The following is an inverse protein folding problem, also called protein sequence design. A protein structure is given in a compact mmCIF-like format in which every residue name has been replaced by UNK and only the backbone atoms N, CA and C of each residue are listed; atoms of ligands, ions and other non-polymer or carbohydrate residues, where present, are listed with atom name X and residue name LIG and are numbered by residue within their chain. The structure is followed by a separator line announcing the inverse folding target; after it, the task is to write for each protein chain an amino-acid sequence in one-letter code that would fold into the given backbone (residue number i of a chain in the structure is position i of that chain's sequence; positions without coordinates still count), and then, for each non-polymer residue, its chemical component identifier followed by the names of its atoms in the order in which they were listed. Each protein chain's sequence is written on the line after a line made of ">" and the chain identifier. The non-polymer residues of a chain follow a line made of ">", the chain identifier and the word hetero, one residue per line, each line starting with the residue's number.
data_IF_907386613773
#
_entry.id   IF_907386613773
#
_cell.length_a   1.000
_cell.length_b   1.000
_cell.length_c   1.000
_cell.angle_alpha   90.00
_cell.angle_beta   90.00
_cell.angle_gamma   90.00
#
_symmetry.space_group_name_H-M   'P 1'
#
loop_
_entity.id
_entity.type
_entity.pdbx_description
1 polymer ?
#
# COMPACT_ATOMS: atom_id res chain seq x y z
N UNK A 1 -12.15 17.08 65.55
CA UNK A 1 -12.65 15.65 65.28
C UNK A 1 -13.57 16.10 64.11
N UNK A 2 -12.97 16.37 62.63
CA UNK A 2 -13.73 15.90 61.61
C UNK A 2 -13.02 15.25 60.41
N UNK A 3 -12.76 14.93 60.02
CA UNK A 3 -12.83 13.67 58.72
C UNK A 3 -12.02 14.45 57.44
N UNK A 4 -11.07 14.49 56.67
CA UNK A 4 -11.53 14.55 55.25
C UNK A 4 -11.74 13.87 54.46
N UNK A 5 -12.67 13.92 53.53
CA UNK A 5 -12.97 13.29 52.51
C UNK A 5 -12.36 12.70 51.50
N UNK A 6 -12.09 11.31 51.46
CA UNK A 6 -11.49 10.88 50.07
C UNK A 6 -11.89 11.12 48.53
N UNK A 7 -11.45 11.54 48.10
CA UNK A 7 -12.04 12.42 46.62
C UNK A 7 -11.21 11.16 45.68
N UNK A 8 -11.62 10.55 45.47
CA UNK A 8 -11.69 9.11 44.40
C UNK A 8 -11.94 9.26 42.94
N UNK A 9 -11.18 10.15 42.23
CA UNK A 9 -10.59 9.97 41.21
C UNK A 9 -11.10 8.64 40.61
N UNK A 10 -11.70 8.01 39.93
CA UNK A 10 -11.88 6.80 39.14
C UNK A 10 -11.01 7.15 37.96
N UNK A 11 -9.62 6.71 37.68
CA UNK A 11 -9.23 6.72 36.55
C UNK A 11 -10.11 5.75 35.42
N UNK A 12 -10.39 6.10 34.62
CA UNK A 12 -11.23 5.14 33.27
C UNK A 12 -10.42 4.13 33.31
N UNK A 13 -10.40 2.69 33.18
CA UNK A 13 -9.29 1.57 32.56
C UNK A 13 -9.45 1.27 31.17
N UNK A 14 -8.30 1.77 30.37
CA UNK A 14 -8.16 0.80 29.25
C UNK A 14 -8.77 1.36 27.71
N UNK A 15 -7.67 2.29 27.22
CA UNK A 15 -7.80 2.78 25.90
C UNK A 15 -6.65 1.58 24.81
N UNK A 16 -6.07 0.89 25.68
CA UNK A 16 -4.53 0.17 24.94
C UNK A 16 -4.98 -1.19 24.72
N UNK A 17 -6.27 -1.69 24.39
CA UNK A 17 -6.54 -2.72 23.84
C UNK A 17 -7.38 -2.95 22.39
N UNK A 18 -8.05 -1.91 22.42
CA UNK A 18 -8.62 -1.95 20.56
C UNK A 18 -7.97 -1.83 19.40
N UNK A 19 -6.22 -2.07 19.14
CA UNK A 19 -5.78 -2.09 18.08
C UNK A 19 -6.11 -4.08 17.62
N UNK A 20 -6.54 -4.23 17.27
CA UNK A 20 -6.62 -5.12 16.22
C UNK A 20 -8.30 -6.21 16.33
N UNK A 21 -9.31 -5.52 16.65
CA UNK A 21 -10.48 -6.03 16.73
C UNK A 21 -11.54 -5.26 16.22
N UNK A 22 -11.81 -5.35 14.43
CA UNK A 22 -12.75 -4.39 14.50
C UNK A 22 -14.44 -5.34 15.05
N UNK A 23 -15.60 -4.41 14.37
CA UNK A 23 -16.76 -4.96 14.89
C UNK A 23 -17.23 -6.16 14.54
N UNK A 24 -18.09 -6.96 15.32
CA UNK A 24 -18.73 -7.88 14.75
C UNK A 24 -19.03 -7.74 13.45
N UNK A 25 -19.09 -8.87 12.60
CA UNK A 25 -19.04 -8.82 10.99
C UNK A 25 -17.96 -7.61 10.39
N UNK A 26 -16.49 -7.24 10.76
CA UNK A 26 -16.12 -6.62 9.99
C UNK A 26 -15.74 -7.52 8.56
N UNK A 27 -15.76 -8.45 8.38
CA UNK A 27 -15.40 -9.16 7.52
C UNK A 27 -16.60 -8.78 6.21
N UNK A 28 -17.88 -8.83 6.91
CA UNK A 28 -19.11 -8.49 6.04
C UNK A 28 -19.24 -7.06 5.43
N UNK A 29 -18.57 -6.27 6.04
CA UNK A 29 -18.67 -4.72 5.85
C UNK A 29 -17.29 -4.78 5.10
N UNK A 30 -16.23 -5.16 4.98
CA UNK A 30 -14.99 -5.06 4.18
C UNK A 30 -15.43 -5.81 2.64
N UNK A 31 -16.01 -6.92 3.00
CA UNK A 31 -16.71 -7.42 1.63
C UNK A 31 -17.75 -6.42 0.64
N UNK A 32 -18.54 -6.06 1.28
CA UNK A 32 -19.91 -4.96 0.82
C UNK A 32 -19.23 -3.78 0.55
N UNK A 33 -18.29 -2.94 0.78
CA UNK A 33 -17.31 -2.12 0.68
C UNK A 33 -16.92 -2.65 -0.90
N UNK A 34 -15.91 -3.97 -0.71
CA UNK A 34 -15.03 -3.68 -2.12
C UNK A 34 -16.57 -4.03 -3.42
N UNK A 35 -16.96 -5.00 -2.75
CA UNK A 35 -18.39 -5.16 -3.75
C UNK A 35 -18.81 -3.77 -4.41
N UNK A 36 -19.42 -2.77 -3.80
CA UNK A 36 -20.10 -1.63 -3.74
C UNK A 36 -18.86 -0.74 -4.89
N UNK A 37 -17.45 -0.48 -4.40
CA UNK A 37 -16.62 0.47 -5.36
C UNK A 37 -16.35 -1.15 -6.72
N UNK A 38 -16.56 -2.04 -6.92
CA UNK A 38 -16.61 -2.53 -7.85
C UNK A 38 -17.77 -2.08 -8.81
N UNK A 39 -19.78 -2.48 -8.20
CA UNK A 39 -20.29 -1.77 -8.95
C UNK A 39 -20.65 -0.51 -9.25
N UNK A 40 -20.46 0.23 -8.07
CA UNK A 40 -20.88 1.97 -8.39
C UNK A 40 -19.64 2.76 -8.25
N UNK A 41 -18.55 2.12 -8.09
CA UNK A 41 -17.20 3.00 -7.96
C UNK A 41 -16.78 3.62 -6.64
N UNK A 42 -15.81 4.61 -6.51
CA UNK A 42 -16.15 5.35 -4.91
C UNK A 42 -16.77 6.49 -4.94
N UNK A 43 -17.49 7.04 -6.08
CA UNK A 43 -18.65 8.11 -6.05
C UNK A 43 -19.65 7.67 -5.68
N UNK A 44 -19.99 6.95 -5.92
CA UNK A 44 -21.49 6.05 -5.70
C UNK A 44 -21.48 5.45 -4.72
N UNK A 45 -20.48 4.78 -3.78
CA UNK A 45 -20.41 3.81 -2.46
C UNK A 45 -20.82 5.46 -1.56
N UNK A 46 -21.81 4.87 -0.34
CA UNK A 46 -21.88 5.38 0.73
C UNK A 46 -22.00 4.43 2.02
N UNK A 47 -21.87 5.22 3.24
CA UNK A 47 -22.25 4.17 4.28
C UNK A 47 -23.37 3.67 4.31
N UNK A 48 -24.40 4.10 4.38
CA UNK A 48 -25.37 3.54 3.70
C UNK A 48 -26.11 2.63 3.50
N UNK A 49 -25.12 2.52 1.93
CA UNK A 49 -25.20 1.32 1.00
C UNK A 49 -24.57 0.56 1.74
N UNK A 50 -23.31 0.42 2.01
CA UNK A 50 -22.49 -0.82 2.82
C UNK A 50 -23.28 -0.83 3.87
N UNK A 51 -24.03 -0.23 5.09
CA UNK A 51 -25.34 -0.86 6.10
C UNK A 51 -26.21 -1.67 5.34
N UNK A 52 -27.03 -1.22 4.61
CA UNK A 52 -27.40 -1.90 3.89
C UNK A 52 -27.08 -3.64 3.73
N UNK A 53 -25.63 -3.45 2.57
CA UNK A 53 -25.41 -4.41 1.67
C UNK A 53 -24.91 -5.78 2.55
N UNK A 54 -23.73 -5.04 3.92
CA UNK A 54 -23.58 -5.82 5.06
C UNK A 54 -24.54 -6.27 5.92
N UNK A 55 -25.63 -5.55 6.40
CA UNK A 55 -26.65 -6.23 7.00
C UNK A 55 -26.15 -5.77 8.58
N UNK A 56 -25.17 -4.91 8.52
CA UNK A 56 -24.97 -4.03 9.79
C UNK A 56 -25.71 -2.55 9.57
N UNK A 57 -25.95 -2.33 10.87
CA UNK A 57 -26.56 -1.16 11.98
C UNK A 57 -25.39 0.03 11.70
N UNK A 58 -25.59 1.14 10.64
CA UNK A 58 -25.44 2.69 10.72
C UNK A 58 -24.58 3.15 11.42
N UNK A 59 -25.06 3.28 12.55
CA UNK A 59 -24.76 3.94 13.54
C UNK A 59 -23.54 3.03 14.04
N UNK A 60 -23.22 1.64 14.24
CA UNK A 60 -21.96 0.59 14.07
C UNK A 60 -20.71 0.65 13.27
N UNK A 61 -21.30 1.23 11.92
CA UNK A 61 -20.26 2.13 11.08
C UNK A 61 -19.75 3.39 11.66
N UNK A 62 -20.67 4.10 11.87
CA UNK A 62 -19.94 5.58 11.72
C UNK A 62 -19.21 5.73 13.76
N UNK A 63 -19.67 4.48 14.59
CA UNK A 63 -18.82 4.54 15.72
C UNK A 63 -17.54 3.80 15.63
N UNK A 64 -17.25 2.99 14.51
CA UNK A 64 -15.67 2.75 13.50
C UNK A 64 -14.90 3.37 12.74
N UNK A 65 -15.77 3.73 11.41
CA UNK A 65 -15.47 4.56 11.11
C UNK A 65 -16.29 5.66 10.40
N UNK A 66 -15.63 6.71 11.45
CA UNK A 66 -16.53 8.49 11.16
C UNK A 66 -16.94 8.84 9.63
N UNK A 67 -16.01 8.25 8.47
CA UNK A 67 -16.05 8.91 7.63
C UNK A 67 -16.26 7.79 6.34
N UNK A 68 -16.51 8.04 5.08
CA UNK A 68 -16.47 6.85 4.32
C UNK A 68 -14.70 6.45 3.52
N UNK A 69 -13.79 7.80 3.39
CA UNK A 69 -12.43 7.74 3.76
C UNK A 69 -11.73 6.56 4.52
N UNK A 70 -12.41 6.93 5.88
CA UNK A 70 -12.19 6.31 6.57
C UNK A 70 -12.17 4.92 6.65
N UNK A 71 -13.38 4.55 6.45
CA UNK A 71 -14.12 3.27 5.97
C UNK A 71 -13.07 2.15 4.78
N UNK A 72 -13.27 3.07 3.62
CA UNK A 72 -12.91 2.76 2.54
C UNK A 72 -10.67 2.29 2.62
N UNK A 73 -10.43 3.40 3.30
CA UNK A 73 -8.73 2.86 3.99
C UNK A 73 -8.60 1.75 5.01
N UNK A 74 -9.39 1.52 5.83
CA UNK A 74 -9.60 0.48 6.56
C UNK A 74 -9.91 -1.22 5.63
N UNK A 75 -10.86 -0.63 4.96
CA UNK A 75 -10.80 -2.09 4.06
C UNK A 75 -9.83 -2.52 3.63
N UNK A 76 -9.09 -1.41 2.38
CA UNK A 76 -7.70 -1.71 1.94
C UNK A 76 -6.92 -2.16 2.72
N UNK A 77 -6.82 -1.65 3.85
CA UNK A 77 -5.56 -1.79 5.16
C UNK A 77 -5.81 -3.33 5.21
N UNK A 78 -6.94 -3.68 5.66
CA UNK A 78 -7.87 -4.93 5.86
C UNK A 78 -7.46 -6.28 4.59
N UNK A 79 -7.54 -5.77 3.52
CA UNK A 79 -7.63 -6.64 2.22
C UNK A 79 -6.28 -6.71 1.89
N UNK A 80 -5.49 -5.63 1.96
CA UNK A 80 -4.03 -5.57 0.91
C UNK A 80 -3.43 -5.75 2.21
N UNK A 81 -3.30 -5.94 3.44
CA UNK A 81 -2.70 -6.15 4.47
C UNK A 81 -1.67 -7.51 4.58
N UNK A 82 -2.16 -8.38 3.63
CA UNK A 82 -1.14 -9.59 2.99
C UNK A 82 0.36 -9.32 2.66
N UNK A 83 1.36 -8.97 3.26
CA UNK A 83 2.21 -9.46 2.97
C UNK A 83 2.96 -9.98 1.56
N UNK A 84 2.89 -9.53 0.61
CA UNK A 84 3.65 -10.09 -0.93
C UNK A 84 4.73 -10.22 -0.02
N UNK A 85 5.02 -11.63 -0.36
CA UNK A 85 6.88 -12.14 -0.02
C UNK A 85 7.54 -11.23 -0.95
N UNK A 86 8.47 -10.63 -0.57
CA UNK A 86 9.79 -10.13 -0.96
C UNK A 86 10.54 -11.53 -1.84
N UNK A 87 10.85 -11.44 -2.85
CA UNK A 87 11.32 -12.36 -4.11
C UNK A 87 12.80 -12.52 -3.47
N UNK A 88 13.18 -14.22 -3.94
CA UNK A 88 14.59 -14.30 -3.50
C UNK A 88 14.63 -15.34 -4.02
N UNK A 89 15.22 -14.78 -5.43
CA UNK A 89 15.77 -15.76 -6.46
C UNK A 89 17.35 -16.04 -6.82
N UNK A 90 17.89 -15.28 -5.97
CA UNK A 90 19.73 -15.39 -6.11
C UNK A 90 20.16 -14.52 -6.72
N UNK A 91 19.44 -13.76 -7.24
CA UNK A 91 20.16 -12.67 -8.07
C UNK A 91 19.08 -11.12 -7.86
N UNK A 92 19.58 -9.93 -7.85
CA UNK A 92 19.53 -8.61 -7.76
C UNK A 92 18.25 -8.27 -9.14
N UNK A 93 18.60 -8.29 -10.18
CA UNK A 93 17.99 -8.65 -11.22
C UNK A 93 16.80 -9.55 -11.35
N UNK A 94 16.91 -10.74 -11.13
CA UNK A 94 15.39 -11.73 -10.77
C UNK A 94 14.76 -11.49 -9.85
N UNK A 95 15.08 -11.10 -8.61
CA UNK A 95 14.49 -10.13 -7.68
C UNK A 95 12.95 -9.52 -7.84
N UNK A 96 14.00 -8.40 -8.12
CA UNK A 96 13.23 -6.84 -9.19
C UNK A 96 12.30 -7.06 -10.16
N UNK A 97 12.47 -8.23 -11.48
CA UNK A 97 11.82 -8.88 -12.11
C UNK A 97 10.80 -9.77 -11.31
N UNK A 98 10.65 -10.32 -10.45
CA UNK A 98 9.84 -11.02 -9.85
C UNK A 98 8.56 -10.05 -8.76
N UNK A 99 9.36 -8.81 -8.07
CA UNK A 99 8.90 -7.89 -7.47
C UNK A 99 7.91 -7.28 -8.08
N UNK A 100 8.51 -6.38 -9.38
CA UNK A 100 7.97 -5.54 -10.69
C UNK A 100 6.54 -6.84 -11.15
N UNK A 101 6.54 -7.96 -11.46
CA UNK A 101 5.82 -8.42 -11.84
C UNK A 101 4.68 -8.88 -10.74
N UNK A 102 4.59 -9.13 -9.45
CA UNK A 102 3.85 -9.13 -8.45
C UNK A 102 3.20 -7.95 -7.99
N UNK A 103 3.85 -6.86 -8.35
CA UNK A 103 3.09 -5.35 -8.32
C UNK A 103 2.16 -5.19 -9.39
N UNK A 104 2.53 -5.84 -10.62
CA UNK A 104 2.03 -5.44 -11.83
C UNK A 104 0.37 -6.15 -11.70
N UNK A 105 0.75 -7.61 -11.28
CA UNK A 105 -0.40 -8.27 -11.32
C UNK A 105 -1.41 -7.94 -9.81
N UNK A 106 -0.68 -7.57 -8.98
CA UNK A 106 -1.81 -6.85 -7.78
C UNK A 106 -2.34 -5.61 -8.17
N UNK A 107 -1.58 -4.48 -9.06
CA UNK A 107 -2.35 -2.97 -9.34
C UNK A 107 -3.44 -3.73 -10.65
N UNK A 108 -3.30 -5.09 -11.33
CA UNK A 108 -4.32 -4.99 -12.36
C UNK A 108 -5.67 -6.11 -12.19
N UNK A 109 -5.47 -6.29 -11.17
CA UNK A 109 -6.69 -6.98 -10.48
C UNK A 109 -7.06 -6.81 -8.86
N UNK A 110 -8.39 -7.45 -9.04
CA UNK A 110 -9.03 -7.46 -7.45
C UNK A 110 -8.92 -6.33 -6.37
N UNK A 111 -8.86 -6.21 -5.37
CA UNK A 111 -8.61 -5.29 -4.61
C UNK A 111 -7.46 -3.98 -4.88
N UNK A 112 -6.13 -4.92 -4.92
CA UNK A 112 -5.05 -4.01 -5.15
C UNK A 112 -5.40 -3.07 -6.65
N UNK A 113 -6.11 -3.60 -7.70
CA UNK A 113 -6.74 -2.46 -8.72
C UNK A 113 -7.83 -1.44 -8.05
N UNK A 114 -9.09 -1.72 -7.41
CA UNK A 114 -9.71 -1.06 -6.94
C UNK A 114 -9.10 0.26 -5.46
N UNK A 115 -7.89 -0.39 -5.28
CA UNK A 115 -7.46 0.74 -4.10
C UNK A 115 -6.71 1.87 -5.38
N UNK A 116 -6.03 0.82 -6.33
CA UNK A 116 -5.19 1.89 -6.88
C UNK A 116 -6.44 3.21 -7.88
N UNK A 117 -7.70 2.34 -8.34
CA UNK A 117 -8.37 3.65 -9.01
C UNK A 117 -9.23 4.09 -7.73
N UNK A 118 -9.31 4.05 -6.73
CA UNK A 118 -9.96 5.15 -5.22
C UNK A 118 -8.69 6.16 -5.46
N UNK A 119 -7.14 5.43 -5.35
CA UNK A 119 -5.94 6.56 -5.01
C UNK A 119 -5.94 7.66 -6.03
N UNK A 120 -6.00 7.23 -7.39
CA UNK A 120 -6.24 7.78 -8.52
C UNK A 120 -7.24 9.11 -8.41
N UNK A 121 -8.30 8.74 -8.19
CA UNK A 121 -9.55 9.80 -8.51
C UNK A 121 -9.59 10.54 -7.11
N UNK A 122 -9.02 11.10 -5.70
CA UNK A 122 -9.21 10.92 -4.38
C UNK A 122 -7.92 11.50 -3.89
N UNK A 123 -6.87 11.96 -4.63
CA UNK A 123 -5.47 12.46 -4.31
C UNK A 123 -5.96 13.69 -2.62
N UNK A 124 -6.65 14.33 -2.79
CA UNK A 124 -6.92 15.13 -1.47
C UNK A 124 -7.68 15.11 -0.43
N UNK A 125 -7.78 13.86 -0.29
CA UNK A 125 -8.41 13.15 0.99
C UNK A 125 -7.28 12.73 1.99
N UNK A 126 -6.92 13.24 3.64
CA UNK A 126 -6.05 13.09 3.78
C UNK A 126 -5.47 11.42 4.67
N UNK A 127 -7.02 11.20 4.82
CA UNK A 127 -6.72 9.41 5.21
C UNK A 127 -6.71 8.58 3.83
N UNK A 128 -6.94 8.85 2.71
CA UNK A 128 -6.53 8.04 1.53
C UNK A 128 -5.09 8.30 0.93
N UNK A 129 -4.72 10.19 1.22
CA UNK A 129 -3.29 9.99 1.02
C UNK A 129 -2.19 9.31 2.45
N UNK A 130 -2.92 9.11 3.30
CA UNK A 130 -2.07 8.30 4.56
C UNK A 130 -2.06 6.70 4.06
N UNK A 131 -3.39 6.25 3.57
CA UNK A 131 -3.31 4.58 2.88
C UNK A 131 -2.25 4.58 1.78
N UNK A 132 -1.90 5.63 0.57
CA UNK A 132 -0.94 5.85 -0.63
C UNK A 132 0.30 5.50 0.15
N UNK A 133 0.93 6.71 1.43
CA UNK A 133 1.59 6.97 1.52
C UNK A 133 2.20 5.36 2.43
N UNK A 134 0.95 4.43 3.15
CA UNK A 134 1.30 3.32 3.92
C UNK A 134 2.30 2.10 2.98
N UNK A 135 1.33 2.37 1.57
CA UNK A 135 1.62 1.21 0.67
C UNK A 135 2.76 1.61 -0.49
N UNK A 136 3.29 2.78 -0.40
CA UNK A 136 4.12 3.40 -1.05
C UNK A 136 5.63 2.76 -0.22
N UNK A 137 5.07 3.02 0.97
CA UNK A 137 6.07 2.54 2.43
C UNK A 137 6.84 1.37 1.90
N UNK A 138 5.63 0.36 1.89
CA UNK A 138 5.57 -0.81 1.49
C UNK A 138 6.70 -1.40 0.53
N UNK A 139 6.22 -0.69 -0.25
CA UNK A 139 6.89 -1.40 -1.72
C UNK A 139 8.45 -0.58 -1.66
N UNK A 140 8.86 0.59 -1.03
CA UNK A 140 10.30 0.82 -1.19
C UNK A 140 11.15 0.03 0.02
N UNK A 141 10.39 -0.81 0.95
CA UNK A 141 10.63 -1.47 2.27
C UNK A 141 11.08 -2.83 1.40
N UNK A 142 10.43 -3.33 0.31
CA UNK A 142 10.76 -4.27 0.04
C UNK A 142 11.97 -4.28 -1.44
N UNK A 143 12.04 -3.06 -2.10
CA UNK A 143 12.82 -2.85 -3.12
C UNK A 143 14.35 -2.31 -2.21
N UNK A 144 14.42 -2.19 -0.89
CA UNK A 144 15.61 -2.35 0.13
C UNK A 144 15.92 -3.51 0.92
N UNK A 145 14.69 -4.06 1.06
CA UNK A 145 15.27 -5.72 1.36
C UNK A 145 16.23 -6.21 0.39
N UNK A 146 15.53 -6.08 -1.17
CA UNK A 146 16.18 -6.40 -2.62
C UNK A 146 18.19 -6.37 -2.68
N UNK A 147 18.00 -4.58 -2.37
CA UNK A 147 19.29 -4.25 -2.21
C UNK A 147 20.01 -4.56 -1.41
N UNK A 148 19.62 -4.80 -0.33
CA UNK A 148 20.36 -5.01 1.07
C UNK A 148 20.97 -6.54 0.27
N UNK A 149 19.92 -7.37 0.50
CA UNK A 149 20.35 -9.22 -0.13
C UNK A 149 21.41 -8.60 -1.03
N UNK A 150 21.44 -7.73 -2.45
CA UNK A 150 22.15 -7.88 -3.18
C UNK A 150 23.53 -7.06 -2.77
N UNK A 151 23.36 -6.33 -1.96
CA UNK A 151 24.78 -5.69 -1.49
C UNK A 151 25.30 -6.58 -0.63
N UNK A 152 25.15 -7.48 0.06
CA UNK A 152 25.34 -9.00 1.09
C UNK A 152 26.62 -10.00 -0.43
N UNK A 153 25.80 -10.32 -1.36
CA UNK A 153 26.00 -11.09 -2.53
C UNK A 153 26.98 -10.20 -3.17
N UNK A 154 27.18 -9.00 -3.21
CA UNK A 154 28.59 -7.76 -3.91
C UNK A 154 27.80 -8.06 -5.41
N UNK A 155 26.53 -7.84 -5.82
CA UNK A 155 25.95 -7.76 -6.64
C UNK A 155 25.82 -6.09 -6.76
N UNK A 156 25.43 -5.36 -5.86
CA UNK A 156 25.58 -3.95 -5.85
C UNK A 156 27.02 -3.33 -4.84
N UNK A 157 27.65 -2.56 -5.46
CA UNK A 157 28.60 -2.02 -4.78
C UNK A 157 28.77 -0.79 -4.45
N UNK A 158 28.16 0.16 -5.33
CA UNK A 158 27.73 1.41 -5.00
C UNK A 158 26.58 2.17 -4.18
N UNK A 159 26.43 3.38 -3.57
CA UNK A 159 25.24 4.05 -2.87
C UNK A 159 24.12 4.01 -4.14
N UNK A 160 23.11 3.30 -3.81
CA UNK A 160 21.39 3.24 -4.52
C UNK A 160 20.28 4.54 -3.93
N UNK A 161 19.90 5.23 -3.67
CA UNK A 161 18.77 5.74 -3.40
C UNK A 161 17.69 4.49 -3.76
N UNK A 162 17.31 3.83 -2.43
CA UNK A 162 16.28 2.89 -3.02
C UNK A 162 14.99 3.45 -2.85
N UNK A 163 14.34 4.09 -2.20
CA UNK A 163 13.10 5.17 -2.25
C UNK A 163 13.36 5.42 -4.01
N UNK A 164 14.05 6.07 -4.65
CA UNK A 164 14.30 6.53 -6.38
C UNK A 164 14.35 5.66 -7.05
N UNK A 165 14.75 4.32 -6.94
CA UNK A 165 14.82 3.26 -7.56
C UNK A 165 13.15 2.15 -7.58
N UNK A 166 12.53 2.47 -6.36
CA UNK A 166 11.10 1.89 -5.95
C UNK A 166 10.11 2.88 -6.99
N UNK A 167 10.74 4.42 -7.16
CA UNK A 167 9.69 5.13 -8.15
C UNK A 167 9.83 4.55 -8.90
N UNK A 168 11.17 4.42 -9.85
CA UNK A 168 11.29 4.52 -11.18
C UNK A 168 10.75 2.70 -11.46
N UNK A 169 10.49 1.65 -11.07
CA UNK A 169 9.96 0.72 -10.74
C UNK A 169 8.57 0.40 -11.01
N UNK A 170 8.21 1.30 -9.92
CA UNK A 170 6.75 1.21 -9.69
C UNK A 170 5.99 2.26 -10.27
N UNK A 171 6.65 3.73 -10.96
CA UNK A 171 6.02 4.71 -11.71
C UNK A 171 5.30 3.95 -12.91
N UNK A 172 6.22 3.16 -14.02
CA UNK A 172 5.73 2.52 -15.37
C UNK A 172 4.71 1.76 -15.04
N UNK A 173 4.43 0.87 -13.55
CA UNK A 173 3.62 -0.31 -13.45
C UNK A 173 2.57 0.80 -13.56
N UNK A 174 2.46 1.79 -12.17
CA UNK A 174 1.43 2.30 -11.97
C UNK A 174 0.88 3.19 -13.33
N UNK A 175 1.66 3.75 -14.59
CA UNK A 175 1.12 4.25 -15.31
C UNK A 175 0.51 3.58 -16.27
N UNK A 176 0.75 2.27 -16.53
CA UNK A 176 0.63 1.50 -17.55
C UNK A 176 -0.60 1.07 -16.98
N UNK A 177 -0.88 0.15 -15.77
CA UNK A 177 -1.68 -0.44 -15.24
C UNK A 177 -3.08 0.11 -15.07
N UNK A 178 -2.81 1.40 -14.31
CA UNK A 178 -3.78 2.32 -13.83
C UNK A 178 -4.06 3.37 -14.27
N UNK A 179 -3.20 3.95 -15.10
CA UNK A 179 -3.95 5.09 -15.88
C UNK A 179 -4.24 4.62 -17.32
N UNK A 180 -3.03 3.91 -18.48
CA UNK A 180 -3.36 3.96 -19.90
C UNK A 180 -4.04 2.68 -19.93
N UNK A 181 -4.34 1.98 -18.64
CA UNK A 181 -4.83 0.42 -19.20
C UNK A 181 -4.73 -0.47 -20.14
N UNK A 182 -3.27 -0.68 -19.57
CA UNK A 182 -1.95 -1.32 -20.64
C UNK A 182 -1.22 -2.18 -19.73
N UNK A 183 -1.00 -3.24 -19.27
CA UNK A 183 -0.40 -3.90 -18.13
C UNK A 183 0.20 -4.21 -19.12
N UNK A 184 2.05 -4.13 -18.31
CA UNK A 184 3.38 -4.48 -18.40
C UNK A 184 2.93 -6.37 -18.88
N UNK A 185 3.62 -6.61 -20.32
CA UNK A 185 3.97 -7.76 -20.43
C UNK A 185 5.52 -8.53 -19.76
N UNK A 186 5.45 -9.40 -19.78
CA UNK A 186 6.88 -9.80 -19.29
C UNK A 186 8.21 -9.19 -19.92
N UNK A 187 8.07 -9.16 -21.11
CA UNK A 187 9.03 -8.72 -22.15
C UNK A 187 9.34 -6.83 -21.45
N UNK A 188 8.34 -5.85 -21.69
CA UNK A 188 8.54 -4.85 -21.08
C UNK A 188 8.32 -5.11 -19.48
N UNK A 189 8.73 -5.86 -18.50
CA UNK A 189 8.84 -5.82 -17.16
C UNK A 189 10.76 -6.12 -17.28
N UNK A 190 11.08 -6.90 -17.95
CA UNK A 190 12.48 -7.38 -18.45
C UNK A 190 12.94 -5.60 -18.80
N UNK A 191 12.40 -5.33 -19.40
CA UNK A 191 13.65 -4.22 -20.42
C UNK A 191 13.30 -3.05 -19.16
N UNK A 192 12.01 -3.09 -18.31
CA UNK A 192 12.10 -1.82 -17.38
C UNK A 192 13.39 -2.06 -16.83
N UNK A 193 13.55 -3.46 -15.94
CA UNK A 193 14.14 -3.67 -14.53
C UNK A 193 15.72 -3.36 -15.19
N UNK A 194 16.11 -4.09 -16.62
CA UNK A 194 17.05 -4.09 -17.34
C UNK A 194 17.75 -2.19 -17.76
N UNK A 195 16.76 -1.76 -17.84
CA UNK A 195 16.88 -0.48 -18.01
C UNK A 195 17.14 0.57 -16.75
N UNK A 196 16.65 0.08 -15.62
CA UNK A 196 16.85 0.61 -14.40
C UNK A 196 18.59 0.65 -14.19
N UNK A 197 18.53 -0.96 -13.76
CA UNK A 197 19.94 -1.48 -13.58
C UNK A 197 21.27 -1.03 -14.08
N UNK A 198 20.86 -0.64 -16.10
CA UNK A 198 22.15 -0.19 -16.50
C UNK A 198 22.41 1.35 -16.28
N UNK A 199 20.90 2.05 -15.47
CA UNK A 199 20.97 3.15 -14.75
C UNK A 199 22.16 3.69 -13.96
N UNK A 200 21.77 2.54 -12.99
CA UNK A 200 22.96 2.53 -11.92
C UNK A 200 24.47 2.04 -12.19
N UNK A 201 24.84 1.30 -13.07
CA UNK A 201 25.65 0.99 -13.02
C UNK A 201 27.03 2.25 -14.02
N UNK A 202 25.85 3.03 -14.44
CA UNK A 202 26.30 4.19 -15.05
C UNK A 202 26.86 5.24 -14.31
N UNK A 203 26.05 5.60 -12.89
CA UNK A 203 26.19 6.35 -11.57
C UNK A 203 27.51 5.85 -11.20
N UNK A 204 27.80 4.74 -11.39
CA UNK A 204 29.00 4.71 -9.93
C UNK A 204 29.74 4.79 -10.82
N UNK A 205 30.43 4.91 -11.91
CA UNK A 205 31.69 5.18 -12.10
C UNK A 205 32.11 6.95 -11.96
N UNK A 206 33.18 7.34 -11.12
CA UNK A 206 33.40 8.35 -10.86
C UNK A 206 34.03 9.49 -11.84
N UNK A 207 34.74 8.52 -13.24
CA UNK A 207 35.56 9.10 -14.01
C UNK A 207 34.55 10.20 -14.96
N UNK A 208 33.55 9.79 -15.14
CA UNK A 208 32.39 10.17 -16.38
C UNK A 208 32.57 12.20 -16.25
N UNK A 209 31.99 12.13 -14.71
CA UNK A 209 32.09 13.68 -14.11
C UNK A 209 32.98 14.47 -14.42
N UNK A 210 33.95 14.71 -15.38
CA UNK A 210 34.94 15.31 -14.81
C UNK A 210 35.20 15.92 -16.44
N UNK A 211 35.00 15.67 -17.90
CA UNK A 211 34.78 16.35 -18.60
C UNK A 211 33.61 16.70 -19.40
N UNK A 212 33.06 17.84 -18.45
CA UNK A 212 32.33 18.74 -19.69
C UNK A 212 32.84 20.23 -18.55
#
# INVERSE_FOLDING_TARGET
>A
MSRPAEDGATARPNDRGRIGRGPRGANAIHAAVLDLLTTEGYAGLTIEGVARRSGINKTTLYRWWPSKPALVAATFRHTIARDLPVPDTGSLRGDLVALVTAKAAFLGDGPGRLAADVLAHTGADPELARLADELLGQHCAHVTEVTGRARARGELTGPVDDQLLADLLLGPVWLRTVVTRRPLSNSDTDALVDTVLTGLTLTTDPVARTRR
#
